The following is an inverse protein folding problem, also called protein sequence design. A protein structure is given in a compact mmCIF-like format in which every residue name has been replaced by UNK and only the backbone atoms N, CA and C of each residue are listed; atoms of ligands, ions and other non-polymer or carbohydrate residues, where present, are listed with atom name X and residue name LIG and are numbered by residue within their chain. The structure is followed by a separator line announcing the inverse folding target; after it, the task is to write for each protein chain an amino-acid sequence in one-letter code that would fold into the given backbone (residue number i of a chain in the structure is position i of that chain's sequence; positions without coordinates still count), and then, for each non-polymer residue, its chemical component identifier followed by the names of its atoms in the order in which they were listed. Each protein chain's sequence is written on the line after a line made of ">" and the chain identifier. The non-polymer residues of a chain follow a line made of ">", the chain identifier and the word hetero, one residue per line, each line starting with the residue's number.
data_IF_158956350984
#
_entry.id   IF_158956350984
#
_cell.length_a   1.000
_cell.length_b   1.000
_cell.length_c   1.000
_cell.angle_alpha   90.00
_cell.angle_beta   90.00
_cell.angle_gamma   90.00
#
_symmetry.space_group_name_H-M   'P 1'
#
loop_
_entity.id
_entity.type
_entity.pdbx_description
1 polymer ?
#
# COMPACT_ATOMS: atom_id res chain seq x y z
N UNK A 1 4.60 -12.28 7.06
CA UNK A 1 3.77 -11.27 6.10
C UNK A 1 2.29 -11.46 6.94
N UNK A 2 2.07 -12.11 7.79
CA UNK A 2 0.43 -12.06 8.34
C UNK A 2 0.33 -10.49 9.04
N UNK A 3 1.48 -10.39 9.49
CA UNK A 3 1.36 -9.46 11.02
C UNK A 3 1.30 -7.44 10.17
N UNK A 4 2.05 -7.37 9.01
CA UNK A 4 1.59 -6.17 8.54
C UNK A 4 0.57 -6.24 7.82
N UNK A 5 0.00 -7.22 7.44
CA UNK A 5 -1.26 -7.38 6.66
C UNK A 5 -2.54 -7.24 7.42
N UNK A 6 -2.21 -7.82 9.01
CA UNK A 6 -3.40 -7.37 9.82
C UNK A 6 -3.51 -5.45 10.04
N UNK A 7 -2.06 -5.13 10.36
CA UNK A 7 -2.08 -3.90 10.40
C UNK A 7 -2.77 -2.74 9.42
N UNK A 8 -2.97 -3.30 8.14
CA UNK A 8 -2.74 -2.71 6.81
C UNK A 8 -4.77 -2.81 7.30
N UNK A 9 -4.80 -4.04 7.20
CA UNK A 9 -6.44 -4.32 7.87
C UNK A 9 -7.02 -3.44 8.48
N UNK A 10 -6.48 -3.26 9.23
CA UNK A 10 -6.95 -2.09 10.42
C UNK A 10 -6.77 -0.46 10.00
N UNK A 11 -5.71 -0.32 9.43
CA UNK A 11 -5.75 1.11 8.96
C UNK A 11 -6.43 1.32 7.45
N UNK A 12 -7.06 0.49 7.35
CA UNK A 12 -8.04 0.73 5.98
C UNK A 12 -9.33 0.67 6.51
N UNK A 13 -9.67 -0.06 7.83
CA UNK A 13 -10.65 0.46 8.65
C UNK A 13 -10.89 1.73 9.15
N UNK A 14 -10.01 2.27 8.98
CA UNK A 14 -9.65 4.05 9.72
C UNK A 14 -9.93 4.79 8.73
N UNK A 15 -10.22 4.11 7.25
CA UNK A 15 -10.29 5.20 6.22
C UNK A 15 -8.82 5.53 5.58
N UNK A 16 -7.73 4.94 5.79
CA UNK A 16 -6.32 4.91 5.27
C UNK A 16 -6.62 4.40 4.09
N UNK A 17 -6.02 4.98 2.83
CA UNK A 17 -5.96 4.07 1.33
C UNK A 17 -5.03 4.52 0.33
N UNK A 18 -5.00 4.37 -0.67
CA UNK A 18 -3.78 4.11 -1.44
C UNK A 18 -3.38 6.01 -1.70
N UNK A 19 -4.29 6.84 -1.51
CA UNK A 19 -4.37 8.16 -1.78
C UNK A 19 -3.04 8.81 -0.37
N UNK A 20 -2.95 8.03 0.73
CA UNK A 20 -2.04 8.32 1.67
C UNK A 20 -0.69 7.71 1.75
N UNK A 21 -0.52 6.84 0.53
CA UNK A 21 0.56 5.75 0.53
C UNK A 21 1.86 6.57 -0.51
N UNK A 22 1.96 7.74 -0.43
CA UNK A 22 2.78 8.98 -0.63
C UNK A 22 3.83 9.56 -0.06
N UNK A 23 5.00 9.64 -0.74
CA UNK A 23 6.49 10.10 -0.27
C UNK A 23 6.20 11.61 -0.03
N UNK A 24 6.98 12.40 1.57
CA UNK A 24 6.88 13.75 0.92
C UNK A 24 7.62 14.46 -0.23
N UNK A 25 6.78 15.58 -0.71
CA UNK A 25 7.42 16.41 -1.35
C UNK A 25 8.78 16.40 -1.91
N UNK A 26 9.52 16.94 -1.25
CA UNK A 26 11.05 16.93 -1.37
C UNK A 26 11.65 15.68 -1.73
N UNK A 27 10.93 14.33 -1.39
CA UNK A 27 11.85 13.65 -1.75
C UNK A 27 11.38 12.54 -3.01
N UNK A 28 10.27 12.85 -3.37
CA UNK A 28 9.85 12.77 -4.67
C UNK A 28 10.15 13.64 -5.81
N UNK A 29 10.57 14.80 -5.59
CA UNK A 29 10.41 15.74 -6.46
C UNK A 29 12.13 16.74 -7.04
N UNK A 30 12.50 16.30 -5.60
CA UNK A 30 14.05 17.01 -5.25
C UNK A 30 15.12 16.45 -5.47
N UNK A 31 16.25 16.60 -6.41
CA UNK A 31 17.37 15.34 -6.21
C UNK A 31 18.24 15.95 -5.33
N UNK A 32 18.58 14.30 -4.87
CA UNK A 32 19.68 14.15 -3.79
C UNK A 32 21.12 15.23 -3.32
N UNK A 33 21.06 15.88 -2.50
CA UNK A 33 22.06 17.35 -2.74
C UNK A 33 23.55 16.93 -2.99
N UNK A 34 23.93 15.66 -2.26
CA UNK A 34 25.26 14.99 -2.10
C UNK A 34 25.49 13.44 -2.07
N UNK A 35 26.62 13.17 -2.22
CA UNK A 35 26.77 11.59 -1.45
C UNK A 35 27.09 10.45 -3.12
N UNK A 36 26.76 9.57 -3.87
CA UNK A 36 27.17 8.56 -4.49
C UNK A 36 25.50 9.01 -4.93
N UNK A 37 24.62 9.48 -4.79
CA UNK A 37 23.28 9.22 -5.18
C UNK A 37 23.14 11.15 -5.69
N UNK A 38 23.85 11.66 -5.63
CA UNK A 38 23.91 13.41 -6.47
C UNK A 38 23.36 13.38 -7.85
N UNK A 39 22.11 14.58 -7.32
CA UNK A 39 21.33 14.49 -8.95
C UNK A 39 20.58 13.72 -9.04
N UNK A 40 20.36 12.34 -8.22
CA UNK A 40 19.46 11.24 -8.50
C UNK A 40 17.97 11.38 -7.85
N UNK A 41 16.67 11.60 -8.47
CA UNK A 41 15.35 11.61 -7.26
C UNK A 41 15.02 10.13 -6.76
N UNK A 42 14.11 9.81 -5.67
CA UNK A 42 13.84 8.98 -5.21
C UNK A 42 12.78 7.69 -6.58
N UNK A 43 12.29 8.47 -7.24
CA UNK A 43 11.68 7.97 -8.40
C UNK A 43 12.12 8.63 -9.64
N UNK A 44 11.81 8.30 -11.31
CA UNK A 44 11.96 8.46 -12.52
C UNK A 44 11.32 9.83 -12.86
N UNK A 45 9.64 9.32 -12.26
CA UNK A 45 8.44 10.24 -12.47
C UNK A 45 7.47 9.95 -11.52
N UNK A 46 6.26 10.55 -11.58
CA UNK A 46 5.62 9.82 -10.38
C UNK A 46 4.58 8.72 -11.34
N UNK A 47 4.66 8.34 -12.42
CA UNK A 47 3.93 7.59 -12.96
C UNK A 47 4.95 6.28 -12.81
N UNK A 48 6.39 6.23 -12.58
CA UNK A 48 7.22 5.32 -12.41
C UNK A 48 6.96 4.79 -10.63
N UNK A 49 6.52 5.44 -10.10
CA UNK A 49 6.24 5.61 -8.51
C UNK A 49 4.96 4.59 -8.49
N UNK A 50 3.79 5.31 -9.42
CA UNK A 50 2.65 4.76 -9.28
C UNK A 50 2.49 3.30 -9.55
N UNK A 51 3.51 2.82 -10.69
CA UNK A 51 3.69 1.37 -10.89
C UNK A 51 4.55 0.73 -10.07
N UNK A 52 5.50 1.39 -9.57
CA UNK A 52 6.01 0.49 -8.21
C UNK A 52 4.99 0.15 -6.91
N UNK A 53 4.46 1.09 -7.00
CA UNK A 53 2.73 1.16 -5.68
C UNK A 53 1.92 -0.07 -6.43
N UNK A 54 2.12 0.23 -7.61
CA UNK A 54 0.75 -0.98 -7.76
C UNK A 54 1.75 -2.83 -8.34
N UNK A 55 2.88 -2.88 -8.14
CA UNK A 55 3.34 -3.75 -8.20
C UNK A 55 3.78 -4.16 -6.55
N UNK A 56 3.37 -3.59 -5.86
CA UNK A 56 4.02 -3.64 -4.41
C UNK A 56 2.56 -4.43 -3.67
N UNK A 57 1.64 -3.80 -4.05
CA UNK A 57 -0.11 -4.31 -3.77
C UNK A 57 -0.14 -5.85 -4.59
N UNK A 58 0.09 -5.58 -5.51
CA UNK A 58 -0.21 -7.03 -5.96
C UNK A 58 0.72 -8.54 -5.44
N UNK A 59 1.76 -8.41 -5.55
CA UNK A 59 2.76 -8.90 -4.79
C UNK A 59 2.19 -9.41 -3.06
N UNK A 60 1.44 -8.23 -2.93
CA UNK A 60 1.09 -8.35 -1.14
C UNK A 60 -0.49 -9.31 -1.44
N UNK A 61 -0.96 -9.33 -2.32
CA UNK A 61 -2.17 -10.16 -2.44
C UNK A 61 -3.67 -8.84 -2.34
N UNK A 62 -2.89 -7.35 -2.45
CA UNK A 62 -3.83 -6.44 -2.21
C UNK A 62 -4.59 -5.68 -3.90
N UNK A 63 -5.76 -5.07 -3.35
CA UNK A 63 -6.06 -4.40 -4.73
C UNK A 63 -5.91 -2.98 -4.67
N UNK A 64 -6.07 -2.29 -6.27
CA UNK A 64 -5.25 -1.35 -6.36
C UNK A 64 -5.74 0.02 -5.86
N UNK A 65 -6.45 -0.21 -4.75
CA UNK A 65 -6.95 0.40 -3.43
C UNK A 65 -6.02 0.54 -2.21
N UNK A 66 -4.94 -0.53 -2.41
CA UNK A 66 -3.96 -1.15 -1.52
C UNK A 66 -4.85 -1.53 -0.14
N UNK A 67 -5.80 -1.83 -0.35
CA UNK A 67 -6.74 -3.29 0.24
C UNK A 67 -6.51 -4.65 0.30
N UNK A 68 -5.96 -5.24 1.70
CA UNK A 68 -5.95 -6.56 1.32
C UNK A 68 -7.15 -7.20 1.05
N UNK A 69 -7.09 -8.01 0.00
CA UNK A 69 -8.24 -8.91 -0.86
C UNK A 69 -8.61 -9.54 0.55
N UNK A 70 -9.69 -10.32 -0.08
CA UNK A 70 -10.59 -11.12 1.26
C UNK A 70 -10.02 -12.90 1.43
N UNK A 71 -9.74 -13.28 -0.09
CA UNK A 71 -8.59 -14.11 0.08
C UNK A 71 -7.29 -14.17 0.39
N UNK A 72 -6.61 -13.02 0.33
CA UNK A 72 -5.30 -13.01 0.99
C UNK A 72 -5.41 -12.78 2.63
N UNK A 73 -6.86 -12.24 3.11
CA UNK A 73 -6.85 -12.33 4.46
C UNK A 73 -7.74 -13.74 5.38
N UNK A 74 -8.19 -14.63 4.63
CA UNK A 74 -8.13 -15.82 4.51
C UNK A 74 -6.88 -16.95 4.91
N UNK A 75 -6.24 -16.96 3.24
CA UNK A 75 -4.88 -17.31 3.24
C UNK A 75 -3.67 -17.41 4.53
N UNK A 76 -4.09 -15.87 4.99
CA UNK A 76 -3.25 -15.66 6.62
C UNK A 76 -4.39 -15.51 7.71
N UNK A 77 -4.75 -16.12 7.70
CA UNK A 77 -5.90 -16.30 9.12
C UNK A 77 -6.51 -15.57 9.74
N UNK A 78 -6.68 -14.55 8.87
CA UNK A 78 -7.63 -12.85 9.17
C UNK A 78 -9.02 -12.92 9.11
N UNK A 79 -9.90 -13.80 9.31
CA UNK A 79 -11.27 -14.10 9.06
C UNK A 79 -12.13 -13.38 9.46
N UNK A 80 -11.21 -12.95 11.16
CA UNK A 80 -11.83 -11.82 12.02
C UNK A 80 -11.92 -10.24 11.30
N UNK A 81 -10.92 -10.14 10.55
CA UNK A 81 -10.57 -9.01 9.84
C UNK A 81 -11.58 -8.76 8.59
N UNK A 82 -11.39 -9.90 7.99
CA UNK A 82 -11.77 -10.39 6.35
C UNK A 82 -13.63 -9.63 6.64
N UNK A 83 -14.58 -10.01 7.43
CA UNK A 83 -15.36 -10.25 8.13
C UNK A 83 -15.53 -8.86 8.57
N UNK A 84 -15.12 -8.46 9.71
CA UNK A 84 -15.48 -6.87 9.72
C UNK A 84 -15.29 -5.88 8.56
N UNK A 85 -13.85 -5.93 7.43
CA UNK A 85 -13.79 -5.42 6.34
C UNK A 85 -15.53 -5.06 5.47
N UNK A 86 -15.61 -6.92 5.27
CA UNK A 86 -16.78 -6.91 4.25
C UNK A 86 -17.86 -6.23 4.85
N UNK A 87 -18.43 -6.46 6.34
CA UNK A 87 -19.78 -5.37 6.95
C UNK A 87 -19.80 -4.03 6.86
N UNK A 88 -18.12 -3.55 6.74
CA UNK A 88 -17.93 -2.62 6.64
C UNK A 88 -18.12 -2.02 4.79
N UNK A 89 -18.33 -3.02 4.19
CA UNK A 89 -18.34 -2.49 2.69
C UNK A 89 -16.65 -2.11 2.06
N UNK A 90 -15.93 -2.35 2.94
CA UNK A 90 -14.41 -2.01 2.11
C UNK A 90 -13.91 -2.69 1.39
N UNK A 91 -14.31 -4.21 1.52
CA UNK A 91 -13.67 -5.35 0.21
C UNK A 91 -14.63 -6.23 0.19
N UNK A 92 -14.50 -6.28 -1.17
CA UNK A 92 -15.38 -7.54 -2.23
C UNK A 92 -15.14 -8.86 -1.12
N UNK A 93 -16.28 -9.98 -1.72
CA UNK A 93 -16.03 -11.46 -1.39
C UNK A 93 -14.83 -11.95 -2.19
#
# INVERSE_FOLDING_TARGET
>A
MGESTLTRAFNVREGLSRKDDHLPQRIMNEPTPKGHATGCKAFISTEDFEQCLDKYYSLRGWDQNGKPTHKTLVELKLEDAAEDLRKRKLIET
#
